data_IF_603477602478
#
_entry.id   IF_603477602478
#
_cell.length_a   1.000
_cell.length_b   1.000
_cell.length_c   1.000
_cell.angle_alpha   90.00
_cell.angle_beta   90.00
_cell.angle_gamma   90.00
#
_symmetry.space_group_name_H-M   'P 1'
#
loop_
_entity.id
_entity.type
_entity.pdbx_description
1 polymer ?
#
# COMPACT_ATOMS: atom_id res chain seq x y z
N UNK A 1 2.89 -1.19 1.63
CA UNK A 1 1.77 -0.44 1.09
C UNK A 1 1.76 0.85 0.81
N UNK A 2 1.43 1.29 -0.09
CA UNK A 2 1.49 2.85 -0.52
C UNK A 2 -0.06 3.11 -0.61
N UNK A 3 -0.24 4.42 -0.69
CA UNK A 3 -1.63 5.18 -1.32
C UNK A 3 -1.29 5.23 -2.74
N UNK A 4 -1.65 4.65 -3.56
CA UNK A 4 -1.29 4.82 -5.44
C UNK A 4 -2.22 5.61 -5.61
N UNK A 5 -3.35 6.57 -5.05
CA UNK A 5 -3.85 7.89 -5.84
C UNK A 5 -3.12 8.81 -5.57
N UNK A 6 -1.84 8.60 -4.56
CA UNK A 6 -1.00 10.12 -4.29
C UNK A 6 -0.08 10.20 -5.55
N UNK A 7 -0.14 9.07 -6.35
CA UNK A 7 1.22 9.39 -6.67
C UNK A 7 0.78 10.05 -8.29
N UNK A 8 2.35 10.63 -8.60
CA UNK A 8 2.03 12.09 -10.01
C UNK A 8 1.76 10.88 -11.15
N UNK A 9 0.84 11.76 -12.15
CA UNK A 9 0.55 10.70 -13.14
C UNK A 9 1.71 9.93 -13.77
N UNK A 10 2.91 10.13 -14.23
CA UNK A 10 4.07 9.85 -14.76
C UNK A 10 4.69 8.13 -13.75
N UNK A 11 4.44 8.44 -12.68
CA UNK A 11 5.20 7.53 -11.51
C UNK A 11 4.09 6.34 -11.85
N UNK A 12 2.65 7.20 -11.74
CA UNK A 12 1.63 5.94 -11.59
C UNK A 12 1.03 5.07 -12.72
N UNK A 13 1.79 5.94 -14.32
CA UNK A 13 1.88 4.56 -15.63
C UNK A 13 2.93 4.07 -15.78
N UNK A 14 4.32 4.48 -14.94
CA UNK A 14 5.13 3.72 -15.31
C UNK A 14 4.85 2.35 -14.11
N UNK A 15 4.25 2.35 -12.90
CA UNK A 15 3.97 1.57 -11.91
C UNK A 15 3.05 0.57 -13.02
N UNK A 16 1.93 1.10 -13.20
CA UNK A 16 0.70 0.75 -14.22
C UNK A 16 1.40 -0.63 -14.92
N UNK A 17 2.13 -0.18 -16.04
CA UNK A 17 2.89 -0.63 -17.11
C UNK A 17 3.91 -2.00 -16.73
N UNK A 18 4.52 -1.48 -15.34
CA UNK A 18 5.75 -2.81 -15.04
C UNK A 18 5.30 -3.65 -13.80
N UNK A 19 4.56 -3.36 -13.04
CA UNK A 19 3.86 -3.93 -12.07
C UNK A 19 3.17 -5.01 -12.28
N UNK A 20 3.14 -6.25 -11.77
CA UNK A 20 2.67 -7.28 -11.95
C UNK A 20 0.88 -6.55 -11.05
N UNK A 21 -0.20 -7.47 -11.49
CA UNK A 21 -1.25 -7.05 -10.76
C UNK A 21 -1.23 -5.70 -10.35
N UNK A 22 -1.23 -5.00 -11.16
CA UNK A 22 -1.35 -3.08 -10.80
C UNK A 22 -3.11 -2.94 -9.84
N UNK A 23 -3.76 -3.56 -10.67
CA UNK A 23 -5.39 -3.19 -10.57
C UNK A 23 -5.48 -3.26 -9.32
N UNK A 24 -5.06 -4.83 -8.87
CA UNK A 24 -5.42 -5.04 -8.03
C UNK A 24 -4.78 -4.22 -6.49
N UNK A 25 -3.89 -3.44 -6.46
CA UNK A 25 -2.60 -3.12 -5.59
C UNK A 25 -3.49 -2.11 -4.68
N UNK A 26 -3.95 -1.28 -6.03
CA UNK A 26 -4.82 0.34 -5.13
C UNK A 26 -6.82 -0.19 -4.56
N UNK A 27 -6.64 -1.42 -4.73
CA UNK A 27 -7.99 -2.24 -3.81
C UNK A 27 -7.58 -2.58 -2.61
N UNK A 28 -6.59 -3.25 -2.13
CA UNK A 28 -5.86 -3.60 -0.95
C UNK A 28 -5.40 -2.02 -0.51
N UNK A 29 -4.97 -1.26 -1.17
CA UNK A 29 -4.39 -0.38 -0.10
C UNK A 29 -5.77 0.61 0.31
N UNK A 30 -6.65 0.27 -0.67
CA UNK A 30 -7.70 1.26 0.05
C UNK A 30 -8.73 0.52 1.51
N UNK A 31 -8.11 -0.67 1.83
CA UNK A 31 -9.60 -1.81 2.40
C UNK A 31 -8.30 -2.72 3.24
N UNK A 32 -7.97 -2.37 4.54
CA UNK A 32 -6.95 -3.28 5.37
C UNK A 32 -7.81 -4.28 5.36
N UNK A 33 -8.96 -4.11 5.45
CA UNK A 33 -9.34 -5.89 5.51
C UNK A 33 -9.61 -6.72 4.77
N UNK A 34 -9.64 -6.14 3.46
CA UNK A 34 -9.15 -6.71 1.76
C UNK A 34 -7.74 -7.23 1.91
N UNK A 35 -6.90 -6.61 2.37
CA UNK A 35 -5.14 -6.88 1.90
C UNK A 35 -5.14 -8.08 2.96
N UNK A 36 -5.81 -7.83 4.78
CA UNK A 36 -6.02 -9.31 5.23
C UNK A 36 -6.31 -10.47 4.83
N UNK A 37 -7.09 -10.30 4.14
CA UNK A 37 -8.25 -11.33 3.84
C UNK A 37 -6.90 -11.95 2.40
N UNK A 38 -6.54 -11.06 1.99
CA UNK A 38 -5.18 -11.06 0.78
C UNK A 38 -4.34 -11.96 1.64
N UNK A 39 -3.71 -12.25 2.00
CA UNK A 39 -2.73 -12.81 3.36
C UNK A 39 -3.14 -13.72 3.37
N UNK A 40 -4.68 -13.75 4.20
CA UNK A 40 -5.28 -15.22 4.91
C UNK A 40 -5.23 -16.15 3.06
N UNK A 41 -5.08 -15.87 2.25
CA UNK A 41 -5.48 -16.22 0.75
C UNK A 41 -4.37 -17.15 0.25
N UNK A 42 -3.16 -16.34 1.37
CA UNK A 42 -1.68 -16.37 0.73
C UNK A 42 -1.23 -17.55 1.79
N UNK A 43 -1.68 -17.60 3.09
CA UNK A 43 -1.12 -18.36 3.82
C UNK A 43 0.06 -17.77 4.86
N UNK A 44 -0.52 -16.65 4.56
CA UNK A 44 0.64 -14.89 5.51
C UNK A 44 -0.07 -14.92 6.82
N UNK A 45 0.76 -15.30 7.83
CA UNK A 45 0.47 -14.81 8.94
C UNK A 45 0.66 -13.32 9.27
N UNK A 46 1.81 -12.43 8.90
CA UNK A 46 1.83 -10.96 8.87
C UNK A 46 2.22 -10.62 7.91
N UNK A 47 2.37 -9.09 7.21
CA UNK A 47 2.79 -8.51 6.13
C UNK A 47 3.61 -7.22 6.87
N UNK A 48 4.89 -6.86 7.10
CA UNK A 48 5.41 -5.83 7.15
C UNK A 48 5.13 -4.75 5.90
N UNK A 49 4.96 -3.24 6.25
CA UNK A 49 4.67 -2.48 4.38
C UNK A 49 5.62 -1.31 4.99
N UNK A 50 6.51 -1.20 3.78
CA UNK A 50 7.20 -0.27 3.50
C UNK A 50 7.01 0.71 2.63
N UNK A 51 6.64 2.12 3.18
CA UNK A 51 6.56 3.36 2.24
C UNK A 51 7.81 4.26 2.24
N UNK A 52 7.66 5.29 1.28
CA UNK A 52 8.70 6.09 0.78
C UNK A 52 8.26 7.24 0.88
N UNK A 53 9.04 8.53 1.39
CA UNK A 53 8.72 10.01 1.29
C UNK A 53 9.78 10.30 0.03
N UNK A 54 9.17 10.18 -1.13
CA UNK A 54 9.59 10.31 -1.84
C UNK A 54 8.49 11.88 -2.72
N UNK A 55 8.97 12.81 -2.67
CA UNK A 55 8.16 13.77 -3.28
C UNK A 55 7.80 13.94 -4.77
N UNK A 56 9.18 13.51 -5.54
CA UNK A 56 9.10 13.23 -7.25
C UNK A 56 7.95 12.53 -7.05
N UNK A 57 7.54 11.22 -6.90
CA UNK A 57 6.80 10.40 -7.03
C UNK A 57 5.34 11.05 -6.60
N UNK A 58 5.24 11.92 -5.95
CA UNK A 58 4.26 12.52 -5.11
C UNK A 58 3.56 11.79 -3.61
N UNK A 59 4.44 11.40 -3.03
CA UNK A 59 4.87 10.95 -1.60
C UNK A 59 5.26 11.69 -0.94
N UNK A 60 4.17 12.89 -0.02
CA UNK A 60 4.91 13.32 0.95
C UNK A 60 5.24 12.88 2.54
N UNK A 61 5.80 13.22 3.77
CA UNK A 61 5.56 12.80 5.23
C UNK A 61 4.40 12.58 5.38
N UNK A 62 3.13 12.60 4.86
CA UNK A 62 1.56 12.32 4.89
C UNK A 62 1.80 10.97 4.50
N UNK A 63 2.82 10.20 3.54
CA UNK A 63 2.76 8.67 3.77
C UNK A 63 2.84 7.67 5.00
N UNK A 64 3.64 8.79 5.59
CA UNK A 64 3.58 7.98 7.44
C UNK A 64 2.51 7.92 8.09
N UNK A 65 2.38 9.06 7.83
CA UNK A 65 0.33 9.21 8.68
C UNK A 65 0.02 7.94 7.86
N UNK A 66 -0.56 7.95 6.89
CA UNK A 66 -1.26 7.02 6.18
C UNK A 66 -1.07 5.61 6.57
N UNK A 67 0.31 5.12 6.08
CA UNK A 67 0.72 3.87 6.72
C UNK A 67 0.17 3.53 8.24
N UNK A 68 0.71 3.95 9.05
CA UNK A 68 0.50 4.58 10.21
C UNK A 68 -1.02 3.54 10.67
N UNK A 69 -1.67 5.03 10.04
CA UNK A 69 -3.60 4.69 10.05
C UNK A 69 -3.80 3.07 9.83
N UNK A 70 -3.29 3.13 8.29
CA UNK A 70 -3.68 1.76 7.56
C UNK A 70 -3.18 0.09 8.79
N UNK A 71 -2.19 0.69 9.47
CA UNK A 71 -1.71 -0.47 10.09
C UNK A 71 -2.74 -0.85 10.99
N UNK A 72 -3.29 0.40 11.60
CA UNK A 72 -3.85 0.31 12.99
C UNK A 72 -5.26 -0.26 13.19
N UNK A 73 -5.85 -0.53 12.08
CA UNK A 73 -7.17 -1.67 11.81
C UNK A 73 -6.67 -2.90 12.16
N UNK A 74 -5.43 -3.54 11.65
CA UNK A 74 -4.93 -4.77 12.16
C UNK A 74 -3.57 -5.58 12.59
N UNK A 75 -3.62 -4.31 13.71
CA UNK A 75 -2.12 -4.51 14.73
C UNK A 75 -1.22 -5.67 14.64
N UNK A 76 -2.34 -6.84 14.50
CA UNK A 76 -1.56 -8.11 14.82
C UNK A 76 -1.42 -8.90 13.27
N UNK A 77 -1.77 -8.01 12.07
CA UNK A 77 -1.42 -8.65 11.04
C UNK A 77 -0.59 -7.55 10.19
N UNK A 78 -0.49 -6.51 10.36
CA UNK A 78 0.47 -5.48 9.67
C UNK A 78 1.07 -4.29 10.41
N UNK A 79 2.38 -4.25 9.72
CA UNK A 79 3.43 -3.38 10.78
C UNK A 79 3.89 -2.52 9.60
N UNK A 80 4.36 -1.55 10.16
CA UNK A 80 5.04 -0.36 9.33
C UNK A 80 6.21 0.11 9.88
#
# INVERSE_FOLDING_TARGET
MNPFWWLKDGARATLKEHSSNFEQKPTLARNPDEFVAYLDSQDIAMAATINYVAPGMGYTHAVNEWAADYRDLHLDRILV
#
